data_IF_193975828129
#
_entry.id   IF_193975828129
#
_cell.length_a   1.000
_cell.length_b   1.000
_cell.length_c   1.000
_cell.angle_alpha   90.00
_cell.angle_beta   90.00
_cell.angle_gamma   90.00
#
_symmetry.space_group_name_H-M   'P 1'
#
loop_
_entity.id
_entity.type
_entity.pdbx_description
1 polymer ?
#
# COMPACT_ATOMS: atom_id res chain seq x y z
N UNK A 1 -0.03 4.42 -26.23
CA UNK A 1 -0.32 4.66 -24.37
C UNK A 1 -1.42 3.92 -23.87
N UNK A 2 -0.62 3.39 -22.41
CA UNK A 2 -1.80 2.22 -22.20
C UNK A 2 -3.08 3.39 -21.75
N UNK A 3 -4.20 2.46 -21.34
CA UNK A 3 -4.90 3.50 -20.20
C UNK A 3 -4.62 4.06 -19.22
N UNK A 4 -5.51 5.28 -19.23
CA UNK A 4 -5.01 6.20 -17.84
C UNK A 4 -5.12 5.67 -16.72
N UNK A 5 -6.33 4.41 -16.58
CA UNK A 5 -6.40 3.48 -15.23
C UNK A 5 -4.79 2.88 -14.58
N UNK A 6 -4.01 2.61 -15.93
CA UNK A 6 -2.98 1.71 -15.77
C UNK A 6 -2.15 2.31 -14.99
N UNK A 7 -2.04 4.11 -14.84
CA UNK A 7 -1.31 4.73 -14.39
C UNK A 7 -1.68 5.10 -12.95
N UNK A 8 -0.53 5.24 -11.82
CA UNK A 8 -0.80 5.98 -10.80
C UNK A 8 -0.12 7.06 -10.47
N UNK A 9 1.03 7.57 -11.28
CA UNK A 9 1.75 8.74 -11.38
C UNK A 9 1.75 9.29 -12.28
N UNK A 10 1.01 10.44 -11.95
CA UNK A 10 1.24 11.83 -13.57
C UNK A 10 1.41 11.86 -14.04
N UNK A 11 3.14 12.08 -13.60
CA UNK A 11 4.53 12.39 -14.29
C UNK A 11 4.75 11.24 -15.50
N UNK A 12 4.79 9.75 -14.60
CA UNK A 12 4.53 9.17 -15.76
C UNK A 12 4.02 8.79 -17.01
N UNK A 13 2.62 8.98 -16.84
CA UNK A 13 1.57 9.57 -17.68
C UNK A 13 1.88 11.00 -18.76
N UNK A 14 1.93 11.70 -18.38
CA UNK A 14 2.58 12.96 -19.07
C UNK A 14 3.91 12.71 -20.14
N UNK A 15 4.43 11.96 -19.52
CA UNK A 15 6.17 11.23 -19.85
C UNK A 15 6.12 10.80 -21.10
N UNK A 16 4.86 9.54 -20.78
CA UNK A 16 4.33 8.44 -21.97
C UNK A 16 3.57 9.11 -23.36
N UNK A 17 3.13 10.06 -23.10
CA UNK A 17 2.16 10.57 -23.86
C UNK A 17 2.68 11.68 -24.49
N UNK A 18 4.30 12.43 -24.34
CA UNK A 18 4.97 13.13 -24.25
C UNK A 18 6.30 12.21 -25.57
N UNK A 19 6.39 11.00 -25.20
CA UNK A 19 7.12 10.13 -26.05
C UNK A 19 6.61 9.27 -27.29
N UNK A 20 5.10 8.86 -27.15
CA UNK A 20 4.47 8.84 -27.97
C UNK A 20 4.16 10.10 -29.31
N UNK A 21 3.94 11.31 -28.93
CA UNK A 21 4.30 12.39 -30.04
C UNK A 21 5.47 12.65 -30.47
N UNK A 22 6.39 12.56 -29.70
CA UNK A 22 7.46 12.75 -30.21
C UNK A 22 8.39 11.96 -31.44
N UNK A 23 7.74 10.81 -31.76
CA UNK A 23 7.91 10.35 -33.08
C UNK A 23 7.49 10.91 -33.87
N UNK A 24 6.78 11.60 -33.92
CA UNK A 24 6.40 12.47 -34.98
C UNK A 24 6.56 14.32 -34.52
N UNK A 25 7.54 14.06 -33.92
CA UNK A 25 8.32 15.58 -34.24
C UNK A 25 8.23 16.37 -32.94
N UNK A 26 7.31 15.78 -32.34
CA UNK A 26 6.56 17.09 -30.67
C UNK A 26 7.69 16.96 -29.92
N UNK A 27 7.48 18.51 -29.79
CA UNK A 27 8.73 19.08 -28.28
C UNK A 27 8.33 19.85 -27.32
N UNK A 28 9.03 19.50 -26.53
CA UNK A 28 8.56 20.20 -24.76
C UNK A 28 8.05 21.24 -24.83
N UNK A 29 8.50 22.39 -25.82
CA UNK A 29 7.81 23.65 -25.86
C UNK A 29 6.45 23.51 -26.61
N UNK A 30 6.32 22.62 -27.41
CA UNK A 30 4.94 22.82 -27.90
C UNK A 30 4.18 22.38 -27.03
N UNK A 31 4.56 21.00 -26.27
CA UNK A 31 3.21 20.33 -25.57
C UNK A 31 3.19 21.87 -24.06
N UNK A 32 3.88 22.58 -24.13
CA UNK A 32 3.87 24.01 -22.71
C UNK A 32 2.91 24.97 -23.52
N UNK A 33 3.33 24.86 -24.89
CA UNK A 33 2.59 25.95 -25.60
C UNK A 33 1.36 25.30 -25.58
N UNK A 34 0.68 24.35 -25.52
CA UNK A 34 -0.49 24.00 -25.95
C UNK A 34 -0.79 23.63 -24.61
N UNK A 35 -0.60 23.43 -23.94
CA UNK A 35 -1.36 23.53 -22.24
C UNK A 35 -1.37 25.13 -21.82
N UNK A 36 -0.90 26.16 -22.56
CA UNK A 36 -0.82 27.23 -22.36
C UNK A 36 0.27 27.63 -20.99
N UNK A 37 1.71 27.44 -21.12
CA UNK A 37 2.58 27.78 -20.26
C UNK A 37 3.63 28.39 -21.21
N UNK A 38 4.18 29.67 -20.31
CA UNK A 38 4.98 30.69 -21.57
C UNK A 38 6.59 29.67 -21.39
N UNK A 39 6.76 29.12 -20.00
CA UNK A 39 7.80 28.29 -19.88
C UNK A 39 7.75 26.87 -20.58
N UNK A 40 8.91 26.61 -21.56
CA UNK A 40 8.86 25.99 -22.55
C UNK A 40 9.41 24.21 -21.90
N UNK A 41 10.21 24.78 -20.52
CA UNK A 41 10.33 23.29 -19.91
C UNK A 41 9.95 23.16 -18.89
N UNK A 42 8.89 23.78 -18.69
CA UNK A 42 7.92 23.89 -17.34
C UNK A 42 7.36 21.71 -17.49
N UNK A 43 6.67 21.77 -18.49
CA UNK A 43 6.19 20.44 -18.44
C UNK A 43 7.01 19.27 -18.28
N UNK A 44 8.82 19.13 -19.06
CA UNK A 44 9.91 18.30 -18.61
C UNK A 44 10.45 18.41 -17.27
N UNK A 45 10.22 19.88 -16.97
CA UNK A 45 10.56 19.86 -15.10
C UNK A 45 9.65 19.22 -14.57
N UNK A 46 8.16 19.09 -14.29
CA UNK A 46 7.06 18.15 -13.85
C UNK A 46 7.48 16.42 -14.47
N UNK A 47 8.02 16.36 -15.36
CA UNK A 47 7.76 14.99 -15.90
C UNK A 47 9.23 14.27 -14.83
N UNK A 48 10.44 15.31 -15.19
CA UNK A 48 11.07 14.99 -14.03
C UNK A 48 11.49 14.92 -12.85
N UNK A 49 9.97 15.11 -12.05
CA UNK A 49 9.92 15.24 -10.60
C UNK A 49 10.39 16.77 -9.89
N UNK A 50 10.99 17.36 -10.97
CA UNK A 50 12.02 18.54 -10.50
C UNK A 50 11.02 19.82 -9.78
N UNK A 51 9.75 19.96 -9.98
CA UNK A 51 8.56 20.62 -9.87
C UNK A 51 7.03 19.96 -9.61
N UNK A 52 6.18 20.75 -9.19
CA UNK A 52 4.98 19.62 -9.38
C UNK A 52 3.62 20.37 -10.10
N UNK A 53 3.26 19.75 -10.14
CA UNK A 53 1.90 20.09 -11.30
C UNK A 53 0.93 20.99 -10.43
N UNK A 54 0.69 22.32 -10.57
CA UNK A 54 -0.47 23.45 -9.60
C UNK A 54 -1.69 22.88 -10.37
N UNK A 55 -2.88 23.11 -9.38
CA UNK A 55 -3.82 22.70 -9.42
C UNK A 55 -4.41 23.44 -10.15
N UNK A 56 -4.23 25.06 -11.16
CA UNK A 56 -4.32 25.85 -11.78
C UNK A 56 -3.44 25.01 -13.49
N UNK A 57 -2.37 24.61 -12.78
CA UNK A 57 -2.20 24.11 -14.44
C UNK A 57 -2.77 22.31 -14.82
N UNK A 58 -3.11 21.99 -13.98
CA UNK A 58 -3.75 20.65 -14.03
C UNK A 58 -4.98 20.70 -14.99
N UNK A 59 -6.07 21.61 -15.19
CA UNK A 59 -6.71 21.49 -16.54
C UNK A 59 -6.17 22.21 -17.51
N UNK A 60 -5.65 22.67 -17.71
CA UNK A 60 -4.76 23.14 -18.83
C UNK A 60 -3.68 21.96 -19.78
N UNK A 61 -3.37 21.39 -18.49
CA UNK A 61 -2.10 20.05 -19.04
C UNK A 61 -3.60 18.81 -19.08
N UNK A 62 -4.50 18.71 -18.77
CA UNK A 62 -5.40 18.01 -19.03
C UNK A 62 -6.04 18.09 -20.86
N UNK A 63 -6.31 19.78 -20.29
CA UNK A 63 -6.98 19.80 -22.06
C UNK A 63 -5.88 19.59 -23.31
N UNK A 64 -5.03 19.98 -22.87
CA UNK A 64 -3.37 19.49 -24.50
C UNK A 64 -3.24 18.25 -24.69
N UNK A 65 -3.57 17.14 -23.40
CA UNK A 65 -4.25 16.20 -23.21
C UNK A 65 -4.99 15.15 -23.98
N UNK A 66 -6.02 16.11 -23.94
CA UNK A 66 -7.49 15.90 -24.69
C UNK A 66 -7.88 14.78 -23.55
N UNK A 67 -8.16 14.79 -22.34
CA UNK A 67 -8.53 14.08 -21.21
C UNK A 67 -9.60 15.24 -20.94
N UNK A 68 -10.91 14.08 -20.92
CA UNK A 68 -12.08 14.80 -20.95
C UNK A 68 -13.05 13.52 -19.66
N UNK A 69 -14.03 14.04 -19.22
CA UNK A 69 -15.16 13.01 -18.22
C UNK A 69 -14.51 12.28 -17.54
N UNK A 70 -14.61 11.51 -17.49
CA UNK A 70 -13.89 10.04 -16.15
C UNK A 70 -12.33 10.56 -16.43
N UNK A 71 -11.32 10.44 -17.52
CA UNK A 71 -9.93 10.81 -17.37
C UNK A 71 -9.77 11.81 -16.94
N UNK A 72 -10.17 12.99 -17.41
CA UNK A 72 -9.74 14.42 -16.64
C UNK A 72 -9.93 14.03 -15.13
N UNK A 73 -11.25 13.33 -14.55
CA UNK A 73 -11.25 13.50 -13.07
C UNK A 73 -9.95 12.01 -12.89
N UNK A 74 -10.18 11.54 -13.16
CA UNK A 74 -8.96 10.57 -12.97
C UNK A 74 -7.08 11.20 -12.85
N UNK A 75 -6.97 11.62 -13.47
CA UNK A 75 -5.71 12.44 -14.17
C UNK A 75 -5.50 13.31 -12.59
N UNK A 76 -6.68 13.94 -12.11
CA UNK A 76 -7.23 14.72 -11.02
C UNK A 76 -6.52 14.07 -9.91
N UNK A 77 -7.18 13.48 -9.86
CA UNK A 77 -6.46 12.22 -8.89
C UNK A 77 -5.11 11.45 -8.46
N UNK A 78 -4.56 11.61 -9.91
CA UNK A 78 -3.35 10.98 -9.81
C UNK A 78 -2.59 12.54 -8.97
N UNK A 79 -2.80 13.58 -9.84
CA UNK A 79 -1.75 14.75 -9.34
C UNK A 79 -2.37 14.71 -7.41
N UNK A 80 -3.46 14.80 -7.54
CA UNK A 80 -3.60 14.66 -5.98
C UNK A 80 -2.74 13.59 -5.03
N UNK A 81 -2.64 12.15 -5.60
CA UNK A 81 -1.87 11.43 -5.01
C UNK A 81 -0.57 11.99 -5.02
N UNK A 82 -0.16 11.95 -5.73
CA UNK A 82 1.37 12.49 -6.35
C UNK A 82 2.08 13.69 -5.80
N UNK A 83 1.03 14.39 -5.64
CA UNK A 83 1.04 15.46 -4.61
C UNK A 83 1.09 15.78 -3.21
N UNK A 84 0.31 14.73 -2.39
CA UNK A 84 -0.10 14.70 -1.30
C UNK A 84 0.72 15.09 -0.39
N UNK A 85 1.02 15.95 0.79
CA UNK A 85 1.72 16.16 1.70
C UNK A 85 1.81 15.29 2.86
N UNK A 86 0.91 14.36 3.20
CA UNK A 86 0.67 13.28 4.22
C UNK A 86 0.00 12.22 3.41
N UNK A 87 0.22 10.89 4.78
CA UNK A 87 -0.06 9.70 4.34
C UNK A 87 -1.62 9.59 4.25
N UNK A 88 -2.91 10.52 5.01
CA UNK A 88 -4.02 10.52 5.18
C UNK A 88 -4.55 10.98 3.87
N UNK A 89 -3.97 12.13 3.27
CA UNK A 89 -4.59 12.70 2.04
C UNK A 89 -4.06 11.85 0.76
N UNK A 90 -2.59 11.22 0.82
CA UNK A 90 -2.75 9.98 -0.25
C UNK A 90 -3.19 9.24 -0.68
N UNK A 91 -3.70 8.16 0.80
CA UNK A 91 -4.74 7.16 1.13
C UNK A 91 -6.05 7.56 0.53
N UNK A 92 -6.79 8.68 0.70
CA UNK A 92 -8.13 9.07 0.05
C UNK A 92 -7.76 9.19 -1.22
N UNK A 93 -7.01 10.00 -2.23
CA UNK A 93 -6.45 10.27 -3.14
C UNK A 93 -6.48 8.35 -4.10
N UNK A 94 -5.87 7.97 -3.39
CA UNK A 94 -5.70 6.26 -4.10
C UNK A 94 -6.96 5.52 -3.84
N UNK A 95 -7.65 5.88 -2.74
CA UNK A 95 -9.16 5.47 -2.41
C UNK A 95 -10.13 5.87 -3.84
N UNK A 96 -10.41 7.11 -4.32
CA UNK A 96 -10.36 7.75 -5.53
C UNK A 96 -10.28 7.44 -6.73
N UNK A 97 -8.79 7.44 -6.40
CA UNK A 97 -8.44 6.54 -7.74
C UNK A 97 -8.67 4.82 -8.18
N UNK A 98 -8.90 4.20 -7.19
CA UNK A 98 -9.48 2.73 -7.03
C UNK A 98 -11.26 2.92 -7.24
N UNK A 99 -11.82 3.92 -6.95
CA UNK A 99 -13.64 3.97 -7.16
C UNK A 99 -13.68 4.46 -8.57
N UNK A 100 -13.01 5.64 -9.15
CA UNK A 100 -13.17 5.86 -10.78
C UNK A 100 -12.62 5.06 -11.27
N UNK A 101 -11.50 3.91 -11.47
CA UNK A 101 -11.44 2.79 -12.36
C UNK A 101 -12.55 1.64 -12.02
N UNK A 102 -12.41 1.63 -11.10
CA UNK A 102 -13.45 0.45 -10.63
C UNK A 102 -15.01 0.56 -11.65
N UNK A 103 -15.71 2.06 -11.41
CA UNK A 103 -16.84 2.72 -12.29
C UNK A 103 -16.78 2.32 -13.63
N UNK A 104 -15.13 2.52 -14.52
CA UNK A 104 -15.05 1.93 -15.75
C UNK A 104 -14.94 0.94 -16.10
N UNK A 105 -14.91 0.05 -14.95
CA UNK A 105 -14.38 -1.22 -15.54
C UNK A 105 -13.42 -1.77 -15.29
N UNK A 106 -12.45 -0.82 -15.09
CA UNK A 106 -10.34 -1.40 -14.94
C UNK A 106 -10.72 -1.35 -13.74
N UNK A 107 -9.08 -1.82 -13.23
CA UNK A 107 -8.61 -2.34 -12.08
C UNK A 107 -7.14 -1.45 -11.85
N UNK A 108 -7.17 -0.34 -10.88
CA UNK A 108 -5.63 0.20 -10.60
C UNK A 108 -4.73 -1.16 -10.38
N UNK A 109 -3.47 -1.06 -10.65
CA UNK A 109 -2.50 -2.19 -10.52
C UNK A 109 -2.15 -2.08 -8.93
N UNK A 110 -2.72 -3.09 -8.08
CA UNK A 110 -1.82 -3.42 -6.81
C UNK A 110 -2.71 -3.24 -6.01
N UNK A 111 -4.41 -2.54 -6.67
CA UNK A 111 -5.39 -2.27 -5.47
C UNK A 111 -5.64 -3.43 -4.42
N UNK A 112 -5.72 -4.54 -4.73
CA UNK A 112 -5.89 -5.38 -3.84
C UNK A 112 -4.42 -5.55 -2.47
N UNK A 113 -3.57 -5.70 -3.12
CA UNK A 113 -2.17 -5.30 -2.61
C UNK A 113 -2.30 -4.14 -1.67
N UNK A 114 -2.34 -3.55 -1.86
CA UNK A 114 -2.97 -2.03 -1.07
C UNK A 114 -4.22 -2.31 0.17
N UNK A 115 -5.20 -2.49 -0.39
CA UNK A 115 -6.02 -2.81 0.55
C UNK A 115 -5.97 -3.71 1.82
N UNK A 116 -4.78 -4.99 1.11
CA UNK A 116 -4.72 -5.83 2.81
C UNK A 116 -3.56 -4.90 3.21
N UNK A 117 -2.77 -4.55 2.93
CA UNK A 117 -1.85 -3.27 4.20
C UNK A 117 -2.53 -2.57 4.77
N UNK A 118 -3.50 -2.06 4.33
CA UNK A 118 -4.36 -1.28 5.06
C UNK A 118 -4.27 -0.80 6.23
N UNK A 119 -4.42 -2.32 6.69
CA UNK A 119 -5.63 -2.62 8.13
C UNK A 119 -4.81 -3.69 8.69
N UNK A 120 -4.08 -3.84 9.86
CA UNK A 120 -3.96 -4.63 10.43
C UNK A 120 -4.62 -5.83 10.35
N UNK A 121 -6.22 -5.71 11.10
CA UNK A 121 -6.87 -7.00 10.54
C UNK A 121 -7.37 -7.82 9.45
N UNK A 122 -6.40 -7.44 8.42
CA UNK A 122 -6.60 -8.21 7.06
C UNK A 122 -5.74 -9.15 6.95
N UNK A 123 -4.61 -8.82 7.66
CA UNK A 123 -3.17 -9.86 8.17
C UNK A 123 -3.62 -10.84 9.13
N UNK A 124 -4.37 -10.53 10.35
CA UNK A 124 -4.97 -11.60 11.19
C UNK A 124 -6.22 -12.19 11.00
N UNK A 125 -7.37 -11.66 9.94
CA UNK A 125 -8.42 -12.47 9.85
C UNK A 125 -7.87 -13.47 8.46
N UNK A 126 -6.80 -13.29 7.57
CA UNK A 126 -6.21 -14.05 6.80
C UNK A 126 -5.79 -15.33 7.45
N UNK A 127 -5.09 -15.27 8.33
CA UNK A 127 -4.23 -16.58 9.05
C UNK A 127 -5.73 -17.18 10.18
N UNK A 128 -6.30 -16.26 10.31
CA UNK A 128 -6.92 -16.81 11.82
C UNK A 128 -8.51 -17.80 11.10
N UNK A 129 -9.52 -17.21 10.28
CA UNK A 129 -10.59 -17.44 9.66
C UNK A 129 -10.60 -19.14 9.18
N UNK A 130 -9.36 -19.51 8.43
CA UNK A 130 -8.97 -21.11 8.54
C UNK A 130 -9.13 -21.87 9.48
N UNK A 131 -8.43 -21.12 10.59
CA UNK A 131 -8.43 -22.02 11.71
C UNK A 131 -9.63 -22.18 12.62
N UNK A 132 -10.93 -21.57 12.18
CA UNK A 132 -12.35 -21.03 12.47
C UNK A 132 -13.14 -21.46 12.06
N UNK A 133 -13.52 -22.75 11.02
CA UNK A 133 -14.22 -23.26 10.14
C UNK A 133 -15.93 -23.16 10.84
N UNK A 134 -16.79 -22.39 9.76
CA UNK A 134 -18.32 -21.98 10.27
C UNK A 134 -18.62 -21.07 11.22
N UNK A 135 -17.54 -20.16 11.63
CA UNK A 135 -17.50 -19.05 12.73
C UNK A 135 -18.06 -17.70 12.12
N UNK A 136 -18.55 -17.32 12.71
CA UNK A 136 -19.12 -15.46 12.56
C UNK A 136 -18.41 -14.60 12.82
N UNK A 137 -18.57 -13.35 11.91
CA UNK A 137 -17.55 -12.73 12.63
C UNK A 137 -17.05 -12.11 13.71
N UNK A 138 -18.41 -12.14 14.78
CA UNK A 138 -18.24 -11.93 15.92
C UNK A 138 -17.66 -12.72 16.94
N UNK A 139 -17.77 -14.29 16.78
CA UNK A 139 -16.95 -15.43 16.92
C UNK A 139 -15.41 -15.07 16.67
N UNK A 140 -15.21 -14.71 15.45
CA UNK A 140 -13.42 -14.82 14.91
C UNK A 140 -12.89 -13.35 15.87
N UNK A 141 -13.77 -12.39 15.79
CA UNK A 141 -13.47 -10.87 16.65
C UNK A 141 -13.40 -11.12 18.10
N UNK A 142 -13.72 -11.99 18.65
CA UNK A 142 -13.56 -12.38 20.35
C UNK A 142 -12.36 -13.05 20.53
N UNK A 143 -12.15 -13.94 19.31
CA UNK A 143 -10.88 -14.52 19.60
C UNK A 143 -9.34 -13.78 18.94
N UNK A 144 -9.78 -12.74 18.52
CA UNK A 144 -8.56 -11.79 18.57
C UNK A 144 -8.12 -11.26 20.03
N UNK A 145 -7.03 -11.42 20.43
CA UNK A 145 -6.74 -10.34 21.80
C UNK A 145 -6.65 -9.27 21.68
N UNK A 146 -7.03 -8.64 20.83
CA UNK A 146 -6.69 -7.09 20.64
C UNK A 146 -8.80 -6.63 20.31
N UNK A 147 -8.80 -5.60 20.75
CA UNK A 147 -10.35 -5.05 20.20
C UNK A 147 -10.38 -4.96 18.97
N UNK A 148 -11.36 -5.95 17.83
CA UNK A 148 -11.54 -5.50 17.12
C UNK A 148 -13.68 -5.76 16.97
N UNK A 149 -13.86 -4.94 16.09
CA UNK A 149 -15.17 -4.95 15.79
C UNK A 149 -15.43 -6.15 15.34
N UNK A 150 -17.23 -7.30 15.46
CA UNK A 150 -17.69 -7.96 14.24
C UNK A 150 -17.45 -7.16 12.50
N UNK A 151 -18.17 -6.02 12.46
CA UNK A 151 -18.02 -5.19 11.47
C UNK A 151 -16.72 -5.00 10.71
N UNK A 152 -15.90 -4.90 11.32
CA UNK A 152 -14.27 -5.04 10.91
C UNK A 152 -13.72 -5.85 10.06
N UNK A 153 -13.92 -7.51 11.04
CA UNK A 153 -13.89 -8.73 10.86
C UNK A 153 -14.93 -9.02 9.46
N UNK A 154 -15.51 -8.73 9.22
CA UNK A 154 -16.61 -9.00 8.34
C UNK A 154 -16.20 -8.07 6.99
N UNK A 155 -15.71 -6.99 7.29
CA UNK A 155 -15.07 -5.92 5.88
C UNK A 155 -13.62 -6.82 5.56
N UNK A 156 -13.35 -7.51 6.72
CA UNK A 156 -12.03 -8.19 6.39
C UNK A 156 -12.14 -9.11 5.24
N UNK A 157 -12.79 -10.54 5.61
CA UNK A 157 -13.51 -11.29 5.17
C UNK A 157 -13.47 -10.87 3.76
N UNK A 158 -14.63 -9.87 3.49
CA UNK A 158 -15.29 -10.11 2.07
C UNK A 158 -14.02 -9.25 1.26
N UNK A 159 -13.18 -8.54 2.02
CA UNK A 159 -12.10 -7.90 1.08
C UNK A 159 -10.99 -9.17 0.47
N UNK A 160 -11.32 -9.48 1.93
CA UNK A 160 -10.35 -10.67 1.24
C UNK A 160 -10.37 -12.10 0.24
N UNK A 161 -11.74 -12.53 0.32
CA UNK A 161 -11.85 -13.05 -0.70
C UNK A 161 -12.37 -12.16 -2.06
N UNK A 162 -12.82 -11.68 -2.00
CA UNK A 162 -13.04 -10.54 -3.22
C UNK A 162 -11.38 -10.44 -4.09
N UNK A 163 -10.29 -10.06 -3.31
CA UNK A 163 -9.45 -9.90 -3.56
C UNK A 163 -8.40 -11.39 -4.00
N UNK A 164 -9.22 -12.94 -3.71
CA UNK A 164 -9.15 -14.01 -3.91
C UNK A 164 -7.68 -14.02 -3.21
N UNK A 165 -7.04 -13.69 -1.66
CA UNK A 165 -6.51 -13.96 -0.92
C UNK A 165 -7.08 -14.92 0.22
N UNK A 166 -8.04 -14.70 0.29
CA UNK A 166 -8.91 -16.16 0.93
C UNK A 166 -10.05 -17.03 -0.32
N UNK A 167 -10.37 -18.04 -0.20
CA UNK A 167 -11.39 -18.65 -0.73
C UNK A 167 -12.50 -19.29 0.10
N UNK A 168 -13.81 -18.53 0.28
CA UNK A 168 -14.57 -19.66 0.97
C UNK A 168 -15.56 -20.66 0.93
N UNK A 169 -14.56 -21.97 0.99
CA UNK A 169 -14.71 -23.29 0.57
C UNK A 169 -16.11 -23.92 0.84
N UNK A 170 -17.04 -23.50 2.09
CA UNK A 170 -18.32 -23.90 2.73
C UNK A 170 -18.17 -22.68 3.79
N UNK A 171 -20.17 -22.57 4.04
CA UNK A 171 -20.48 -21.39 4.73
C UNK A 171 -19.81 -21.05 6.12
N UNK A 172 -19.12 -19.60 5.75
CA UNK A 172 -18.04 -19.42 7.07
C UNK A 172 -16.83 -20.21 6.79
N UNK A 173 -16.44 -20.96 6.06
CA UNK A 173 -15.54 -21.68 6.13
C UNK A 173 -13.89 -21.26 5.50
N UNK A 174 -13.20 -20.63 5.55
CA UNK A 174 -12.42 -20.41 4.51
C UNK A 174 -10.88 -21.15 4.51
N UNK A 175 -10.35 -20.81 3.07
CA UNK A 175 -9.25 -21.43 3.03
C UNK A 175 -8.06 -20.34 2.45
N UNK A 176 -7.08 -19.90 2.86
CA UNK A 176 -5.87 -19.46 1.83
C UNK A 176 -5.66 -19.66 0.31
N UNK A 177 -5.37 -18.62 -0.14
CA UNK A 177 -5.09 -19.12 -1.63
C UNK A 177 -3.46 -18.83 -1.58
N UNK A 178 -2.96 -19.26 -2.65
CA UNK A 178 -1.79 -19.45 -3.20
C UNK A 178 -1.23 -18.03 -3.47
N UNK A 179 -2.17 -17.24 -3.86
CA UNK A 179 -1.87 -15.94 -4.82
C UNK A 179 -1.32 -15.10 -3.53
N UNK A 180 0.45 -14.87 -4.12
CA UNK A 180 1.38 -13.74 -3.36
C UNK A 180 0.74 -12.87 -3.08
N UNK A 181 0.95 -12.14 -2.11
CA UNK A 181 0.72 -11.06 -1.32
C UNK A 181 1.89 -9.58 -1.57
N UNK A 182 2.30 -9.43 -3.41
CA UNK A 182 2.90 -8.80 -3.52
C UNK A 182 2.38 -7.50 -4.48
N UNK A 183 3.13 -6.27 -4.47
CA UNK A 183 3.02 -5.45 -5.02
C UNK A 183 4.32 -4.24 -5.30
N UNK A 184 4.23 -4.17 -6.60
CA UNK A 184 5.41 -2.45 -7.17
C UNK A 184 4.98 -1.46 -7.05
N UNK A 185 3.40 -1.13 -6.60
CA UNK A 185 3.42 0.18 -7.14
C UNK A 185 3.78 1.61 -5.84
N UNK A 186 3.47 2.69 -6.46
CA UNK A 186 3.87 3.91 -5.77
C UNK A 186 3.02 3.76 -4.51
N UNK A 187 1.91 3.42 -4.09
CA UNK A 187 1.12 3.15 -3.10
C UNK A 187 1.25 2.27 -1.76
N UNK A 188 2.17 1.26 -2.18
CA UNK A 188 2.86 -0.25 -1.66
C UNK A 188 3.15 0.73 -0.32
N UNK A 189 4.46 1.46 -0.43
CA UNK A 189 5.03 1.93 0.61
C UNK A 189 4.20 2.45 2.05
N UNK A 190 2.97 3.04 1.07
CA UNK A 190 2.30 4.06 1.93
C UNK A 190 1.53 2.71 2.41
N UNK A 191 0.65 2.17 1.98
CA UNK A 191 -0.03 1.21 3.15
C UNK A 191 1.01 -0.22 4.31
N UNK A 192 2.33 0.10 3.30
CA UNK A 192 3.22 -1.01 4.78
C UNK A 192 3.52 -0.07 5.53
N UNK A 193 3.37 1.22 5.47
CA UNK A 193 3.71 2.12 6.95
C UNK A 193 2.63 2.01 7.91
N UNK A 194 1.12 2.43 7.03
CA UNK A 194 0.09 1.79 7.95
C UNK A 194 -0.05 0.60 8.45
N UNK A 195 0.19 -0.51 8.03
CA UNK A 195 0.51 -1.75 8.70
C UNK A 195 1.51 -1.88 9.66
N UNK A 196 2.44 -1.09 9.57
CA UNK A 196 3.78 -0.91 10.42
C UNK A 196 3.30 -0.12 11.66
N UNK A 197 2.75 0.98 11.96
CA UNK A 197 1.70 1.40 12.47
C UNK A 197 0.94 0.84 13.37
N UNK A 198 -0.10 0.15 12.89
CA UNK A 198 -0.92 -0.49 13.32
C UNK A 198 -0.85 -1.34 14.17
N UNK A 199 0.42 -2.54 13.63
CA UNK A 199 1.01 -3.25 14.30
C UNK A 199 1.80 -3.21 15.34
N UNK A 200 2.45 -1.83 15.28
CA UNK A 200 3.38 -1.78 16.55
C UNK A 200 2.68 -0.78 17.58
N UNK A 201 1.40 -0.23 17.31
CA UNK A 201 -0.07 0.03 18.40
C UNK A 201 -0.64 -1.08 18.71
N UNK A 202 -0.67 -2.36 18.21
CA UNK A 202 -0.54 -3.45 18.98
C UNK A 202 0.05 -4.36 19.60
N UNK A 203 1.50 -4.15 19.58
CA UNK A 203 2.83 -4.53 19.97
C UNK A 203 2.70 -3.46 21.18
N UNK A 204 2.54 -2.48 21.29
CA UNK A 204 2.42 -1.59 22.53
C UNK A 204 1.31 -2.13 23.65
N UNK A 205 0.41 -2.29 22.87
CA UNK A 205 -0.98 -3.16 24.10
C UNK A 205 -0.72 -4.39 24.38
N UNK A 206 -0.51 -5.18 23.96
CA UNK A 206 0.66 -6.46 24.46
C UNK A 206 1.39 -6.04 25.70
N UNK A 207 1.46 -4.93 25.98
CA UNK A 207 2.68 -5.10 27.18
C UNK A 207 1.84 -4.91 28.45
N UNK A 208 0.51 -4.70 28.26
CA UNK A 208 -0.53 -4.50 29.45
C UNK A 208 -1.10 -5.86 29.15
N UNK A 209 -1.69 -6.34 27.87
CA UNK A 209 -2.77 -7.21 27.69
C UNK A 209 -2.33 -8.46 27.54
N UNK A 210 -0.95 -9.46 27.35
CA UNK A 210 -0.70 -10.43 27.05
C UNK A 210 0.46 -10.78 27.95
N UNK A 211 -0.21 -12.01 28.71
CA UNK A 211 1.03 -12.79 29.81
C UNK A 211 2.28 -12.95 28.94
N UNK A 212 3.54 -12.49 30.32
CA UNK A 212 4.72 -12.56 29.74
C UNK A 212 5.37 -13.56 29.29
N UNK A 213 4.62 -14.52 29.43
CA UNK A 213 4.69 -16.39 29.02
C UNK A 213 4.14 -16.33 27.69
N UNK A 214 3.34 -15.32 27.03
CA UNK A 214 2.79 -15.42 25.69
C UNK A 214 2.91 -14.49 24.69
N UNK A 215 4.36 -13.72 25.49
CA UNK A 215 4.86 -12.97 24.76
C UNK A 215 6.27 -12.97 24.74
N UNK A 216 7.03 -12.52 23.31
CA UNK A 216 8.38 -11.75 23.18
C UNK A 216 8.85 -10.69 23.13
N UNK A 217 9.12 -10.00 23.97
CA UNK A 217 9.16 -8.41 24.01
C UNK A 217 10.65 -7.98 24.65
N UNK A 218 11.73 -7.74 23.78
CA UNK A 218 12.92 -7.72 23.93
C UNK A 218 13.75 -6.60 23.16
N UNK A 219 14.28 -5.77 23.17
CA UNK A 219 15.25 -4.84 22.95
C UNK A 219 16.68 -4.57 23.66
N UNK A 220 17.47 -3.88 22.65
CA UNK A 220 18.66 -3.08 23.07
C UNK A 220 19.19 -1.89 22.61
N UNK A 221 19.81 -0.99 23.11
CA UNK A 221 19.82 0.22 23.18
C UNK A 221 21.74 0.01 22.74
N UNK A 222 22.36 0.90 21.56
CA UNK A 222 23.65 0.71 21.50
C UNK A 222 24.07 2.03 20.17
N UNK A 223 25.25 2.21 20.47
CA UNK A 223 26.01 3.42 19.30
C UNK A 223 26.61 2.14 18.66
N UNK A 224 26.01 2.76 17.29
CA UNK A 224 26.88 2.02 16.02
C UNK A 224 27.21 2.77 15.26
N UNK A 225 27.84 3.03 14.06
CA UNK A 225 28.44 3.04 12.55
C UNK A 225 27.38 2.95 11.87
N UNK A 226 27.43 3.79 10.97
CA UNK A 226 27.05 3.19 9.43
C UNK A 226 27.29 1.60 9.18
N UNK A 227 28.37 1.17 8.32
CA UNK A 227 28.76 -0.41 8.14
C UNK A 227 28.22 -1.25 9.44
N UNK A 228 28.36 -0.80 10.45
CA UNK A 228 27.78 -1.95 11.39
C UNK A 228 26.08 -1.94 11.51
N UNK A 229 25.17 -0.59 10.87
CA UNK A 229 23.91 -0.91 10.96
C UNK A 229 23.81 -1.61 9.77
N UNK A 230 24.42 -1.64 8.19
CA UNK A 230 24.06 -2.08 7.38
C UNK A 230 24.40 -3.72 8.15
N UNK A 231 25.08 -3.94 8.56
CA UNK A 231 25.56 -5.83 9.00
C UNK A 231 24.71 -6.02 10.07
N UNK A 232 23.63 -5.53 10.69
CA UNK A 232 22.87 -5.69 11.52
C UNK A 232 21.32 -5.59 10.95
N UNK A 233 21.17 -4.92 9.99
CA UNK A 233 20.07 -5.03 9.09
C UNK A 233 20.04 -6.59 8.34
N UNK A 234 20.96 -6.73 8.30
CA UNK A 234 21.54 -8.21 7.56
C UNK A 234 21.38 -9.14 8.38
N UNK A 235 21.73 -8.88 9.00
CA UNK A 235 20.59 -10.03 10.83
C UNK A 235 19.87 -10.05 10.80
N UNK A 236 18.77 -9.34 10.86
CA UNK A 236 17.69 -8.77 10.95
C UNK A 236 16.75 -9.29 10.10
N UNK A 237 17.23 -9.05 8.88
CA UNK A 237 16.59 -10.04 7.59
C UNK A 237 17.07 -11.58 7.66
N UNK A 238 17.84 -12.00 7.99
CA UNK A 238 18.32 -13.28 7.67
C UNK A 238 17.30 -14.28 8.98
N UNK A 239 17.69 -13.35 10.34
CA UNK A 239 16.57 -14.19 11.29
C UNK A 239 15.12 -13.66 10.71
N UNK A 240 14.51 -13.10 10.38
CA UNK A 240 13.30 -12.61 9.88
C UNK A 240 12.76 -14.15 8.53
N UNK A 241 13.95 -14.27 8.25
CA UNK A 241 13.67 -15.13 6.91
C UNK A 241 13.45 -16.50 7.46
N UNK A 242 14.58 -16.50 8.10
CA UNK A 242 14.49 -18.04 9.35
C UNK A 242 13.09 -18.32 10.19
N UNK A 243 12.86 -17.34 10.91
CA UNK A 243 11.49 -17.23 11.47
C UNK A 243 10.26 -17.90 10.64
N UNK A 244 10.17 -16.78 9.22
CA UNK A 244 9.19 -17.76 8.45
C UNK A 244 9.38 -19.15 7.97
N UNK A 245 10.62 -20.01 7.80
CA UNK A 245 11.05 -21.34 7.68
C UNK A 245 10.27 -21.65 8.60
N UNK A 246 10.26 -21.63 9.66
CA UNK A 246 10.28 -22.37 11.21
C UNK A 246 8.64 -22.34 10.70
N UNK A 247 7.86 -20.93 10.87
CA UNK A 247 6.37 -21.25 10.51
C UNK A 247 5.68 -22.10 9.43
N UNK A 248 6.27 -21.78 8.43
CA UNK A 248 5.81 -23.01 7.15
C UNK A 248 6.01 -24.68 7.23
N UNK A 249 6.86 -25.02 8.40
CA UNK A 249 7.15 -26.06 9.09
C UNK A 249 5.82 -26.57 10.00
N UNK A 250 5.77 -26.01 10.52
CA UNK A 250 4.35 -26.32 11.38
C UNK A 250 3.25 -26.82 10.97
N UNK A 251 3.11 -27.81 11.30
CA UNK A 251 2.22 -28.97 10.68
C UNK A 251 0.83 -28.55 11.36
N UNK A 252 0.33 -27.92 12.67
CA UNK A 252 -0.92 -27.86 12.93
C UNK A 252 -0.79 -26.71 13.85
N UNK A 253 -1.10 -25.30 13.49
CA UNK A 253 -1.36 -23.95 13.53
C UNK A 253 -2.75 -23.72 14.50
N UNK A 254 -2.36 -23.53 15.76
CA UNK A 254 -3.29 -22.99 16.86
C UNK A 254 -3.43 -21.68 17.42
N UNK A 255 -2.83 -20.46 16.81
CA UNK A 255 -2.62 -19.18 17.14
C UNK A 255 -1.67 -18.60 15.81
N UNK A 256 -2.48 -17.92 16.10
CA UNK A 256 -1.52 -16.76 15.36
C UNK A 256 -0.82 -15.22 15.88
N UNK A 257 0.30 -15.70 15.45
CA UNK A 257 1.38 -14.56 16.26
C UNK A 257 1.96 -13.67 14.95
N UNK A 258 2.31 -12.47 15.39
CA UNK A 258 2.63 -11.25 14.56
C UNK A 258 4.20 -11.40 15.59
N UNK A 259 5.49 -11.00 14.58
CA UNK A 259 6.25 -10.80 14.90
C UNK A 259 7.07 -9.05 14.20
N UNK A 260 7.34 -8.57 15.09
CA UNK A 260 8.20 -7.18 14.69
C UNK A 260 8.93 -7.02 14.85
N UNK A 261 10.39 -6.52 14.11
CA UNK A 261 11.35 -6.59 14.45
C UNK A 261 11.93 -4.95 13.87
N UNK A 262 12.27 -3.98 14.50
CA UNK A 262 12.06 -2.40 14.83
C UNK A 262 13.43 -2.26 14.83
N UNK A 263 14.49 -1.58 13.88
CA UNK A 263 15.76 -0.99 13.62
C UNK A 263 15.36 0.39 13.73
N UNK A 264 16.08 1.35 14.20
CA UNK A 264 15.78 2.29 13.95
C UNK A 264 16.94 3.61 14.96
N UNK A 265 16.96 4.51 14.16
CA UNK A 265 17.88 5.63 15.31
C UNK A 265 17.32 6.40 16.13
N UNK A 266 17.76 6.42 17.14
CA UNK A 266 17.47 7.63 18.21
C UNK A 266 17.55 8.77 18.48
N UNK A 267 18.66 9.37 17.75
CA UNK A 267 19.43 10.25 17.42
C UNK A 267 19.78 10.52 15.88
N UNK A 268 19.93 11.74 16.00
CA UNK A 268 21.13 12.08 14.34
C UNK A 268 22.30 12.00 14.71
N UNK A 269 22.64 11.82 13.33
CA UNK A 269 24.25 11.93 12.87
C UNK A 269 25.15 12.94 13.92
N UNK A 270 26.15 12.05 14.45
CA UNK A 270 27.21 13.34 15.11
C UNK A 270 28.21 13.30 13.95
#
# INVERSE_FOLDING_TARGET
MKPITEYQDYRRYMQDFYEERKKSGFTWREFSKDAGFASPSYLKLVCEGKTSLSRVGLPRVAAAMKLTGFELTYFEKMVDFGNASNDEKKKAAFADLTRIAKEQHARVIDADTFAYYESAINSIVRELAPLMPGALPLEIAKKIKHAFTAQQVRDSLAMLTKAKFLEETDENTYQQTDKAITGSSEAIPLALRTMHRDMTDLAKEAIDKIDVTERNISGVTMGIDAPTFERISEEVDNCRKRVITLANECKKIDQVYRLNLQLFPLTDKV
#
